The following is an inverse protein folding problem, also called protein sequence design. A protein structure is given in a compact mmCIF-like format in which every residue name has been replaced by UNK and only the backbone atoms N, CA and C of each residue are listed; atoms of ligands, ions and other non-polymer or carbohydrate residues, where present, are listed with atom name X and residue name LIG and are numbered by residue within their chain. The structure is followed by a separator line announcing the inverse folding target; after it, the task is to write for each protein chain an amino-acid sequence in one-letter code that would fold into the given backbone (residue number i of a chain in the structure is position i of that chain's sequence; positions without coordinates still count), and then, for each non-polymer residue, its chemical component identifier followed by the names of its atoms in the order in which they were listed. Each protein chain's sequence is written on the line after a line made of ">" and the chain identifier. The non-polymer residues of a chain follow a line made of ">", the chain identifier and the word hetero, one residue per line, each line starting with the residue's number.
data_IF_858780267949
#
_entry.id   IF_858780267949
#
_cell.length_a   1.000
_cell.length_b   1.000
_cell.length_c   1.000
_cell.angle_alpha   90.00
_cell.angle_beta   90.00
_cell.angle_gamma   90.00
#
_symmetry.space_group_name_H-M   'P 1'
#
loop_
_entity.id
_entity.type
_entity.pdbx_description
1 polymer ?
#
# COMPACT_ATOMS: atom_id res chain seq x y z
N UNK A 1 -1.55 4.05 -5.66
CA UNK A 1 -1.55 5.54 -5.78
C UNK A 1 -2.04 6.16 -6.82
N UNK A 2 -2.93 6.93 -6.54
CA UNK A 2 -3.74 8.20 -7.72
C UNK A 2 -3.40 9.25 -7.54
N UNK A 3 -3.02 9.84 -8.75
CA UNK A 3 -3.35 11.65 -8.47
C UNK A 3 -3.51 12.36 -9.78
N UNK A 4 -4.10 12.81 -9.61
CA UNK A 4 -4.69 14.47 -10.64
C UNK A 4 -4.06 15.22 -10.70
N UNK A 5 -3.01 15.66 -9.77
CA UNK A 5 -1.98 16.81 -9.40
C UNK A 5 -0.48 16.10 -9.45
N UNK A 6 -0.07 17.13 -9.64
CA UNK A 6 1.94 16.84 -9.24
C UNK A 6 2.35 16.80 -8.05
N UNK A 7 2.98 16.22 -7.49
CA UNK A 7 3.17 16.09 -5.98
C UNK A 7 4.73 16.70 -6.33
N UNK A 8 4.52 17.68 -5.14
CA UNK A 8 6.32 17.90 -4.80
C UNK A 8 6.70 17.47 -3.45
N UNK A 9 5.90 16.32 -2.39
CA UNK A 9 6.53 15.84 -1.52
C UNK A 9 5.51 14.32 -1.54
N UNK A 10 6.15 13.15 -1.37
CA UNK A 10 5.28 12.03 -0.77
C UNK A 10 5.92 11.19 0.26
N UNK A 11 5.09 10.89 0.98
CA UNK A 11 6.10 9.82 2.05
C UNK A 11 5.00 8.68 1.85
N UNK A 12 5.00 7.49 1.22
CA UNK A 12 4.23 6.17 1.64
C UNK A 12 4.88 5.24 2.54
N UNK A 13 4.13 4.73 3.38
CA UNK A 13 4.41 4.24 4.78
C UNK A 13 3.28 2.54 4.16
N UNK A 14 3.93 1.29 4.33
CA UNK A 14 3.19 0.49 4.44
C UNK A 14 3.73 -0.36 5.56
N UNK A 15 2.85 -1.06 6.60
CA UNK A 15 2.95 -1.78 7.70
C UNK A 15 2.48 -3.13 7.55
N UNK A 16 3.65 -4.35 7.86
CA UNK A 16 2.87 -5.69 7.31
C UNK A 16 3.06 -6.10 8.63
N UNK A 17 2.24 -6.90 9.36
CA UNK A 17 1.76 -7.19 10.80
C UNK A 17 3.02 -8.01 10.96
N UNK A 18 3.71 -8.17 11.94
CA UNK A 18 4.31 -9.71 12.26
C UNK A 18 3.39 -10.99 12.71
N UNK A 19 3.16 -11.73 12.00
CA UNK A 19 2.08 -13.11 12.33
C UNK A 19 2.39 -14.12 12.09
N UNK A 20 3.88 -14.32 12.01
CA UNK A 20 4.54 -15.11 11.21
C UNK A 20 6.05 -15.33 10.14
N UNK A 21 7.13 -14.82 11.00
CA UNK A 21 8.06 -14.64 10.69
C UNK A 21 8.36 -13.72 9.09
N UNK A 22 7.14 -13.15 9.14
CA UNK A 22 7.37 -11.70 8.09
C UNK A 22 8.77 -10.82 8.40
N UNK A 23 9.68 -11.66 7.16
CA UNK A 23 10.94 -10.93 6.77
C UNK A 23 10.87 -10.01 5.60
N UNK A 24 11.61 -8.94 5.63
CA UNK A 24 11.74 -8.47 3.69
C UNK A 24 12.57 -9.26 3.35
N UNK A 25 12.32 -9.73 2.42
CA UNK A 25 12.70 -9.73 0.76
C UNK A 25 13.22 -8.83 -0.48
N UNK A 26 12.23 -7.64 0.00
CA UNK A 26 12.76 -6.40 -1.13
C UNK A 26 11.78 -5.61 -0.99
N UNK A 27 12.30 -4.20 -1.89
CA UNK A 27 10.40 -3.51 -2.38
C UNK A 27 10.86 -3.15 -3.64
N UNK A 28 9.37 -3.05 -4.39
CA UNK A 28 9.26 -2.61 -5.53
C UNK A 28 8.33 -1.37 -5.91
N UNK A 29 9.00 -0.15 -6.63
CA UNK A 29 7.67 0.48 -7.39
C UNK A 29 7.87 0.81 -9.04
N UNK A 30 6.66 1.49 -9.15
CA UNK A 30 6.71 1.67 -10.05
C UNK A 30 7.29 3.08 -11.21
N UNK A 31 7.73 4.16 -9.99
CA UNK A 31 8.28 5.17 -9.97
C UNK A 31 9.62 4.89 -10.07
N UNK A 32 10.85 5.97 -10.59
CA UNK A 32 12.04 5.79 -11.00
C UNK A 32 12.75 5.50 -9.76
N UNK A 33 14.12 5.00 -9.44
CA UNK A 33 14.15 4.41 -7.98
C UNK A 33 15.39 5.31 -7.50
N UNK A 34 15.61 6.13 -8.09
CA UNK A 34 16.73 7.14 -7.70
C UNK A 34 15.43 8.51 -7.19
N UNK A 35 14.51 8.68 -7.40
CA UNK A 35 13.81 9.47 -6.98
C UNK A 35 13.40 9.56 -5.49
N UNK A 36 13.54 8.17 -5.10
CA UNK A 36 13.43 7.92 -3.36
C UNK A 36 14.55 7.55 -2.68
N UNK A 37 13.94 7.84 -1.49
CA UNK A 37 14.85 6.80 -0.21
C UNK A 37 13.93 6.04 0.39
N UNK A 38 14.30 4.91 1.04
CA UNK A 38 13.69 3.31 1.33
C UNK A 38 14.14 3.48 2.43
N UNK A 39 13.55 2.99 3.73
CA UNK A 39 13.22 2.73 4.61
C UNK A 39 12.87 1.51 4.99
N UNK A 40 13.42 0.32 5.52
CA UNK A 40 12.39 -0.97 5.72
C UNK A 40 13.36 -1.32 7.17
N UNK A 41 12.44 -1.69 8.43
CA UNK A 41 12.62 -1.80 9.52
C UNK A 41 11.30 -2.44 10.32
N UNK A 42 11.89 -3.27 11.19
CA UNK A 42 11.20 -3.79 11.86
C UNK A 42 10.56 -3.47 13.42
N UNK A 43 9.30 -2.88 13.62
CA UNK A 43 8.84 -1.97 14.44
C UNK A 43 7.60 -2.38 15.36
N UNK A 44 7.53 -2.12 16.75
CA UNK A 44 5.98 -1.88 16.75
C UNK A 44 5.66 -3.53 16.79
N UNK A 45 5.49 -4.60 16.50
CA UNK A 45 5.11 -6.19 15.37
C UNK A 45 4.84 -5.57 14.57
N UNK A 46 5.38 -4.82 13.60
CA UNK A 46 5.36 -4.90 12.17
C UNK A 46 6.70 -4.38 11.61
N UNK A 47 6.50 -5.25 10.00
CA UNK A 47 7.98 -4.68 8.79
C UNK A 47 6.97 -3.97 8.60
N UNK A 48 7.72 -2.30 8.49
CA UNK A 48 7.43 -0.96 8.02
C UNK A 48 8.76 -0.97 6.75
N UNK A 49 7.27 -0.63 5.67
CA UNK A 49 8.65 0.16 4.69
C UNK A 49 7.92 1.43 4.24
N UNK A 50 9.04 2.19 3.96
CA UNK A 50 8.94 3.91 3.58
C UNK A 50 9.81 3.92 2.62
N UNK A 51 8.52 5.06 1.68
CA UNK A 51 9.35 5.03 0.59
C UNK A 51 9.06 7.01 0.79
N UNK A 52 10.06 7.52 0.72
CA UNK A 52 10.68 9.10 0.86
C UNK A 52 10.87 9.79 -0.83
N UNK A 53 10.17 10.59 -1.15
CA UNK A 53 10.21 11.14 -2.43
C UNK A 53 11.56 12.12 -2.02
N UNK A 54 12.60 12.63 -2.81
CA UNK A 54 13.77 13.55 -2.18
C UNK A 54 13.27 14.47 -2.87
N UNK A 55 14.43 15.26 -2.14
CA UNK A 55 14.00 16.76 -2.29
C UNK A 55 14.25 17.54 -3.62
N UNK A 56 13.26 18.50 -4.02
CA UNK A 56 13.26 18.45 -5.28
C UNK A 56 13.20 17.93 -6.68
N UNK A 57 12.42 16.59 -6.14
CA UNK A 57 11.68 15.47 -6.99
C UNK A 57 10.55 15.32 -7.03
N UNK A 58 9.34 15.20 -8.38
CA UNK A 58 8.21 15.45 -8.27
C UNK A 58 7.52 13.96 -9.11
N UNK A 59 6.21 13.87 -8.64
CA UNK A 59 5.41 12.84 -9.05
C UNK A 59 4.49 13.34 -9.47
N UNK A 60 4.43 13.32 -11.21
CA UNK A 60 3.46 13.66 -12.25
C UNK A 60 2.43 12.96 -11.82
N UNK A 61 1.16 13.62 -12.64
CA UNK A 61 -0.43 12.76 -12.40
C UNK A 61 -0.23 11.39 -13.18
N UNK A 62 -0.84 10.41 -12.74
CA UNK A 62 -0.96 9.34 -12.70
C UNK A 62 -1.34 8.24 -11.69
N UNK A 63 -1.17 6.88 -12.01
CA UNK A 63 -1.24 5.91 -11.07
C UNK A 63 0.20 5.05 -10.93
N UNK A 64 0.01 4.56 -9.85
CA UNK A 64 1.56 4.42 -9.53
C UNK A 64 1.63 3.27 -8.35
N UNK A 65 2.68 2.87 -8.28
CA UNK A 65 2.58 0.99 -7.65
C UNK A 65 3.66 1.26 -6.66
N UNK A 66 3.87 0.83 -5.60
CA UNK A 66 4.21 0.72 -4.26
C UNK A 66 4.78 -0.80 -3.53
N UNK A 67 5.23 -1.57 -3.31
CA UNK A 67 4.83 -2.64 -2.77
C UNK A 67 6.31 -3.16 -2.20
N UNK A 68 6.17 -4.01 -1.34
CA UNK A 68 6.87 -4.55 0.15
C UNK A 68 6.71 -6.01 -0.43
N UNK A 69 7.93 -6.60 -0.68
CA UNK A 69 8.26 -8.09 -0.48
C UNK A 69 8.56 -8.52 0.54
N UNK A 70 7.92 -9.67 0.83
CA UNK A 70 8.13 -10.34 2.54
C UNK A 70 8.00 -11.66 2.13
N UNK A 71 8.66 -12.68 2.86
CA UNK A 71 8.98 -14.12 2.95
C UNK A 71 7.61 -14.26 4.33
N UNK A 72 6.89 -15.19 4.83
CA UNK A 72 5.97 -15.69 5.75
C UNK A 72 6.13 -17.05 5.94
N UNK A 73 5.67 -17.50 7.16
CA UNK A 73 5.56 -19.39 7.50
C UNK A 73 4.67 -19.60 6.60
N UNK A 74 5.05 -21.13 6.40
CA UNK A 74 3.91 -21.50 5.17
C UNK A 74 2.67 -21.48 6.12
N UNK A 75 1.81 -21.09 5.32
CA UNK A 75 0.40 -21.05 5.91
C UNK A 75 -0.37 -20.17 5.22
N UNK A 76 -1.96 -19.91 5.42
CA UNK A 76 -2.53 -18.64 5.69
C UNK A 76 -2.22 -17.64 6.20
N UNK A 77 -1.74 -16.40 5.95
CA UNK A 77 -1.05 -15.42 6.85
C UNK A 77 -1.96 -14.50 7.25
N UNK A 78 -2.71 -14.45 8.26
CA UNK A 78 -3.72 -12.95 8.60
C UNK A 78 -3.25 -11.45 8.10
N UNK A 79 -3.54 -10.94 7.30
CA UNK A 79 -3.22 -9.85 6.71
C UNK A 79 -4.49 -8.30 7.22
N UNK A 80 -5.25 -8.87 7.77
CA UNK A 80 -6.13 -7.67 8.66
C UNK A 80 -5.65 -6.55 9.30
N UNK A 81 -4.42 -6.84 9.61
CA UNK A 81 -3.78 -5.74 10.48
C UNK A 81 -2.60 -5.04 9.52
N UNK A 82 -2.64 -5.24 8.28
CA UNK A 82 -1.59 -4.83 7.08
C UNK A 82 -2.43 -3.40 6.64
N UNK A 83 -1.65 -2.23 6.97
CA UNK A 83 -2.40 -0.99 6.74
C UNK A 83 -1.39 -0.32 5.61
N UNK A 84 -1.43 0.52 4.94
CA UNK A 84 -1.07 1.79 4.05
C UNK A 84 -1.22 3.01 4.57
N UNK A 85 -0.55 4.12 4.05
CA UNK A 85 -0.44 5.67 4.18
C UNK A 85 0.19 6.34 3.54
N UNK A 86 -0.25 7.20 2.91
CA UNK A 86 0.17 7.99 1.68
C UNK A 86 0.05 9.54 2.31
N UNK A 87 1.01 10.10 2.44
CA UNK A 87 0.78 11.37 2.44
C UNK A 87 1.80 12.72 1.52
N UNK A 88 1.40 13.29 1.27
CA UNK A 88 1.91 14.23 -0.20
C UNK A 88 1.66 15.71 -0.38
N UNK A 89 2.27 16.03 -0.98
CA UNK A 89 2.45 17.67 -0.69
C UNK A 89 1.83 17.69 -2.34
N UNK A 90 1.13 18.74 -2.62
CA UNK A 90 0.38 19.55 -3.87
C UNK A 90 0.75 20.57 -3.81
N UNK A 91 0.41 21.94 -5.25
CA UNK A 91 0.40 23.03 -5.09
C UNK A 91 -0.65 23.42 -4.11
N UNK A 92 -1.69 22.92 -4.24
CA UNK A 92 -3.03 23.27 -3.27
C UNK A 92 -2.71 22.42 -1.76
N UNK A 93 -1.15 22.45 -1.42
CA UNK A 93 -0.89 22.30 -0.05
C UNK A 93 -1.34 20.52 0.05
N UNK A 94 -1.42 20.22 1.63
CA UNK A 94 -1.04 18.49 1.49
C UNK A 94 -2.43 17.85 1.85
N UNK A 95 -2.13 16.75 1.48
CA UNK A 95 -2.87 15.15 1.25
C UNK A 95 -2.79 13.95 1.54
N UNK A 96 -3.67 13.45 2.25
CA UNK A 96 -3.15 12.28 3.05
C UNK A 96 -4.25 11.18 2.62
N UNK A 97 -3.96 10.19 2.42
CA UNK A 97 -4.84 8.92 2.52
C UNK A 97 -4.34 7.84 2.80
N UNK A 98 -5.42 6.85 3.30
CA UNK A 98 -4.56 5.16 3.91
C UNK A 98 -5.79 4.29 3.75
N UNK A 99 -5.35 3.15 4.41
CA UNK A 99 -6.45 2.14 4.21
C UNK A 99 -5.60 0.84 4.93
N UNK A 100 -6.43 -0.41 5.22
CA UNK A 100 -6.00 -1.80 5.46
C UNK A 100 -5.98 -3.15 3.99
N UNK A 101 -5.46 -4.17 4.24
CA UNK A 101 -5.43 -5.03 3.36
C UNK A 101 -6.65 -6.48 4.11
N UNK A 102 -7.44 -6.21 5.31
CA UNK A 102 -8.02 -6.92 5.35
C UNK A 102 -9.31 -7.60 4.34
N UNK A 103 -9.03 -8.78 4.24
CA UNK A 103 -10.11 -9.80 3.39
C UNK A 103 -11.57 -8.75 3.46
N UNK A 104 -12.15 -8.32 2.19
CA UNK A 104 -13.48 -7.94 2.43
C UNK A 104 -14.47 -9.12 1.75
N UNK A 105 -15.05 -9.56 2.78
CA UNK A 105 -16.41 -10.74 2.35
C UNK A 105 -17.08 -9.69 1.40
N UNK A 106 -16.76 -10.48 0.03
CA UNK A 106 -17.76 -10.05 -1.09
C UNK A 106 -19.21 -10.73 -0.91
N UNK A 107 -20.11 -10.10 -0.27
CA UNK A 107 -21.43 -10.34 -0.08
C UNK A 107 -21.71 -10.65 -1.26
N UNK A 108 -21.68 -11.34 -2.61
CA UNK A 108 -21.85 -12.09 -3.78
C UNK A 108 -23.74 -11.31 -3.84
N UNK A 109 -24.09 -10.13 -4.73
CA UNK A 109 -25.90 -9.97 -5.18
C UNK A 109 -26.14 -11.79 -5.66
N UNK A 110 -26.58 -12.52 -4.88
CA UNK A 110 -27.44 -13.39 -5.23
C UNK A 110 -28.62 -12.71 -5.86
N UNK A 111 -28.58 -12.22 -7.15
CA UNK A 111 -29.51 -12.15 -8.20
C UNK A 111 -30.42 -13.56 -7.92
N UNK A 112 -31.44 -13.06 -7.58
CA UNK A 112 -32.67 -14.48 -7.37
C UNK A 112 -32.98 -15.04 -8.94
N UNK A 113 -32.10 -15.94 -8.94
CA UNK A 113 -32.70 -16.87 -10.22
C UNK A 113 -34.24 -17.15 -9.91
N UNK A 114 -35.23 -16.50 -9.89
CA UNK A 114 -36.45 -17.10 -9.43
C UNK A 114 -37.00 -18.04 -11.11
N UNK A 115 -36.02 -19.31 -11.35
CA UNK A 115 -36.75 -20.33 -12.20
C UNK A 115 -37.93 -20.35 -12.07
N UNK A 116 -39.36 -19.81 -12.78
CA UNK A 116 -40.10 -20.62 -13.20
C UNK A 116 -40.54 -21.62 -13.77
N UNK A 117 -41.42 -22.43 -12.89
CA UNK A 117 -41.91 -23.32 -13.22
C UNK A 117 -43.20 -23.07 -12.66
N UNK A 118 -44.17 -23.74 -13.30
CA UNK A 118 -45.69 -24.31 -13.20
C UNK A 118 -46.60 -23.30 -14.42
#
# INVERSE_FOLDING_TARGET
>A
LKTTERLTSLTVELRIAQTGGVTSTGAWRSLPEDDFELSVDERDGFLVYVWTLKDGRTVEPGEWVFAGQYDHERGGRDAGEDTYTARAGTGSGERAVGGDFAARDDEDDEDDEDDGDS
#
